data_IF_120509933555
#
_entry.id   IF_120509933555
#
_cell.length_a   1.000
_cell.length_b   1.000
_cell.length_c   1.000
_cell.angle_alpha   90.00
_cell.angle_beta   90.00
_cell.angle_gamma   90.00
#
_symmetry.space_group_name_H-M   'P 1'
#
loop_
_entity.id
_entity.type
_entity.pdbx_description
1 polymer ?
#
# COMPACT_ATOMS: atom_id res chain seq x y z
N UNK A 1 21.04 18.51 3.11
CA UNK A 1 19.50 18.72 2.60
C UNK A 1 18.67 17.24 1.66
N UNK A 2 19.50 17.45 0.32
CA UNK A 2 18.60 16.34 -0.22
C UNK A 2 17.92 15.08 0.58
N UNK A 3 19.16 14.42 1.39
CA UNK A 3 19.12 13.22 1.73
C UNK A 3 17.80 13.01 3.10
N UNK A 4 17.91 14.39 3.61
CA UNK A 4 17.20 14.30 4.53
C UNK A 4 15.43 14.44 4.03
N UNK A 5 15.11 15.61 3.19
CA UNK A 5 13.92 15.43 2.33
C UNK A 5 13.90 14.09 1.63
N UNK A 6 14.62 13.42 1.04
CA UNK A 6 14.31 11.83 0.33
C UNK A 6 13.85 11.26 1.14
N UNK A 7 14.68 10.84 2.43
CA UNK A 7 14.48 9.94 3.26
C UNK A 7 13.67 9.73 4.23
N UNK A 8 13.24 11.34 4.89
CA UNK A 8 12.44 11.50 5.89
C UNK A 8 11.48 12.96 5.72
N UNK A 9 11.75 13.20 4.50
CA UNK A 9 10.41 14.50 4.02
C UNK A 9 10.85 15.85 5.03
N UNK A 10 11.79 16.36 5.91
CA UNK A 10 11.86 16.96 6.10
C UNK A 10 13.10 17.81 6.69
N UNK A 11 13.47 19.07 6.55
CA UNK A 11 14.63 19.93 6.60
C UNK A 11 15.84 18.82 7.83
N UNK A 12 17.08 19.04 7.98
CA UNK A 12 17.94 19.04 8.43
C UNK A 12 17.23 20.58 9.32
N UNK A 13 18.02 20.09 11.40
CA UNK A 13 17.68 21.10 12.16
C UNK A 13 19.20 22.37 11.46
N UNK A 14 19.38 23.28 12.07
CA UNK A 14 20.47 24.09 11.85
C UNK A 14 22.03 23.03 12.86
N UNK A 15 21.62 22.65 13.68
CA UNK A 15 22.69 21.82 14.49
C UNK A 15 22.88 20.34 13.83
N UNK A 16 22.07 19.80 13.19
CA UNK A 16 22.75 18.59 12.07
C UNK A 16 23.45 19.67 11.06
N UNK A 17 22.88 19.88 10.19
CA UNK A 17 23.56 21.06 9.26
C UNK A 17 25.46 21.43 9.83
N UNK A 18 25.50 21.72 11.37
CA UNK A 18 26.47 22.27 11.31
C UNK A 18 27.21 20.71 11.88
N UNK A 19 27.21 20.31 12.66
CA UNK A 19 27.61 18.91 13.17
C UNK A 19 28.19 17.77 11.68
N UNK A 20 26.77 17.61 11.29
CA UNK A 20 27.76 17.34 9.01
C UNK A 20 28.65 17.98 8.78
N UNK A 21 28.43 19.58 8.90
CA UNK A 21 30.00 19.43 8.28
C UNK A 21 31.14 19.66 8.75
N UNK A 22 31.28 19.68 10.30
CA UNK A 22 32.37 19.65 11.09
C UNK A 22 33.15 17.38 11.02
N UNK A 23 32.14 16.89 11.19
CA UNK A 23 32.50 15.28 10.54
C UNK A 23 32.58 15.40 8.77
N UNK A 24 31.94 15.76 7.52
CA UNK A 24 32.82 16.19 6.51
C UNK A 24 34.37 16.39 6.39
N UNK A 25 34.72 17.27 7.01
CA UNK A 25 36.23 18.00 7.08
C UNK A 25 36.93 17.06 7.41
N UNK A 26 36.61 16.34 7.88
CA UNK A 26 37.46 14.91 9.03
C UNK A 26 37.50 13.96 7.79
N UNK A 27 36.25 12.86 6.94
CA UNK A 27 35.91 12.36 6.13
C UNK A 27 34.85 12.29 5.75
N UNK A 28 34.37 12.61 4.14
CA UNK A 28 33.09 13.37 3.98
C UNK A 28 32.37 11.62 4.06
N UNK A 29 33.04 10.88 3.06
CA UNK A 29 32.04 9.29 3.03
C UNK A 29 31.59 8.86 4.24
N UNK A 30 32.47 8.64 5.07
CA UNK A 30 32.00 8.47 6.58
C UNK A 30 31.00 8.96 6.99
N UNK A 31 30.94 10.32 6.97
CA UNK A 31 29.85 11.11 7.40
C UNK A 31 28.93 11.02 6.55
N UNK A 32 28.67 10.79 5.43
CA UNK A 32 27.66 10.76 4.79
C UNK A 32 27.11 9.14 4.93
N UNK A 33 27.39 8.14 5.27
CA UNK A 33 27.38 7.34 5.85
C UNK A 33 26.39 7.20 6.52
N UNK A 34 27.26 7.39 8.00
CA UNK A 34 26.33 7.96 8.95
C UNK A 34 25.20 8.63 9.06
N UNK A 35 25.35 9.57 8.35
CA UNK A 35 24.03 10.24 8.44
C UNK A 35 22.70 9.61 7.06
N UNK A 36 23.18 8.73 6.41
CA UNK A 36 22.09 8.27 5.96
C UNK A 36 21.64 6.42 6.89
N UNK A 37 22.50 5.96 7.27
CA UNK A 37 22.03 4.95 8.20
C UNK A 37 21.34 5.51 10.01
N UNK A 38 21.22 6.88 10.18
CA UNK A 38 20.67 7.79 10.82
C UNK A 38 19.54 7.86 10.48
N UNK A 39 19.39 8.42 9.65
CA UNK A 39 18.23 8.99 8.68
C UNK A 39 17.19 7.45 8.67
N UNK A 40 17.54 6.66 8.02
CA UNK A 40 17.04 5.33 7.79
C UNK A 40 16.38 4.19 9.34
N UNK A 41 17.13 4.80 10.13
CA UNK A 41 16.63 4.47 11.35
C UNK A 41 15.68 5.15 12.27
N UNK A 42 15.51 6.18 11.26
CA UNK A 42 14.32 6.80 11.75
C UNK A 42 13.03 6.55 11.96
N UNK A 43 11.89 6.64 12.89
CA UNK A 43 10.60 6.30 12.60
C UNK A 43 10.18 7.66 11.49
N UNK A 44 10.51 8.54 11.24
CA UNK A 44 9.89 9.11 10.31
C UNK A 44 10.22 8.68 8.35
N UNK A 45 11.23 7.70 8.53
CA UNK A 45 11.45 7.31 7.28
C UNK A 45 10.16 6.06 7.08
N UNK A 46 9.51 5.71 7.44
CA UNK A 46 8.06 4.49 7.52
C UNK A 46 7.07 6.12 6.98
N UNK A 47 7.30 6.90 7.84
CA UNK A 47 6.10 7.93 7.47
C UNK A 47 6.01 8.44 6.08
N UNK A 48 7.45 8.68 5.70
CA UNK A 48 7.76 9.42 4.10
C UNK A 48 7.67 8.05 3.18
N UNK A 49 7.53 6.68 3.42
CA UNK A 49 7.94 6.67 2.06
C UNK A 49 6.57 5.27 2.19
N UNK A 50 6.10 4.97 3.45
CA UNK A 50 4.72 4.70 3.56
C UNK A 50 3.83 5.41 2.83
N UNK A 51 3.73 6.26 2.46
CA UNK A 51 3.01 7.27 2.19
C UNK A 51 2.61 6.92 0.70
N UNK A 52 4.05 6.88 0.24
CA UNK A 52 4.17 6.43 -1.93
C UNK A 52 3.37 5.38 -1.81
N UNK A 53 3.40 4.28 -0.69
CA UNK A 53 2.46 3.46 -0.34
C UNK A 53 1.03 3.62 -1.09
N UNK A 54 1.04 3.89 0.48
CA UNK A 54 -0.59 4.39 0.48
C UNK A 54 -1.43 5.18 -0.43
N UNK A 55 -0.44 5.80 -1.49
CA UNK A 55 -1.33 6.56 -2.67
C UNK A 55 -1.59 5.45 -3.48
N UNK A 56 -0.48 4.52 -3.85
CA UNK A 56 -0.72 3.47 -5.16
C UNK A 56 -2.05 2.51 -4.63
N UNK A 57 -2.19 2.27 -3.18
CA UNK A 57 -3.29 1.21 -2.77
C UNK A 57 -4.57 1.89 -2.36
N UNK A 58 -4.56 3.36 -2.81
CA UNK A 58 -5.92 4.22 -2.86
C UNK A 58 -6.23 4.26 -1.31
N UNK A 59 -5.33 4.41 -0.44
CA UNK A 59 -5.61 4.59 1.03
C UNK A 59 -6.81 5.81 1.27
N UNK A 60 -7.67 5.67 2.20
CA UNK A 60 -8.63 6.45 2.39
C UNK A 60 -9.35 6.34 3.92
N UNK A 61 -9.51 7.32 4.71
CA UNK A 61 -10.27 6.66 5.75
C UNK A 61 -12.03 6.70 5.67
N UNK A 62 -12.52 6.82 4.57
CA UNK A 62 -13.93 6.51 4.10
C UNK A 62 -14.43 6.34 2.75
N UNK A 63 -14.99 5.82 2.45
CA UNK A 63 -14.75 4.76 0.83
C UNK A 63 -14.86 5.88 -0.33
N UNK A 64 -15.13 7.10 -0.44
CA UNK A 64 -15.25 8.15 -1.06
C UNK A 64 -16.06 7.94 -2.11
N UNK A 65 -16.90 7.74 -2.25
CA UNK A 65 -18.03 7.53 -2.96
C UNK A 65 -19.60 8.61 -2.84
N UNK A 66 -20.96 8.34 -2.96
CA UNK A 66 -21.84 9.03 -2.74
C UNK A 66 -22.38 8.76 -1.34
N UNK A 67 -22.21 7.83 -0.72
CA UNK A 67 -22.83 7.79 0.79
C UNK A 67 -21.57 8.07 1.57
N UNK A 68 -20.00 8.31 1.18
CA UNK A 68 -18.89 8.58 1.95
C UNK A 68 -19.13 8.20 3.20
N UNK A 69 -19.29 6.67 3.83
CA UNK A 69 -18.64 6.04 4.75
C UNK A 69 -17.72 6.02 5.27
N UNK A 70 -17.27 6.52 6.77
CA UNK A 70 -16.13 6.18 7.57
C UNK A 70 -16.01 4.80 7.23
N UNK A 71 -14.32 4.66 7.21
CA UNK A 71 -13.47 3.74 7.34
C UNK A 71 -13.06 3.53 8.88
N UNK A 72 -13.67 3.66 10.06
CA UNK A 72 -13.04 3.99 11.74
C UNK A 72 -11.68 3.22 11.86
N UNK A 73 -11.26 2.15 11.15
CA UNK A 73 -10.43 1.29 11.52
C UNK A 73 -9.22 1.31 10.22
N UNK A 74 -9.40 1.98 9.20
CA UNK A 74 -8.36 1.93 8.05
C UNK A 74 -7.16 2.53 8.75
N UNK A 75 -6.64 3.35 9.80
CA UNK A 75 -5.61 3.91 10.41
C UNK A 75 -4.52 2.62 11.02
N UNK A 76 -4.94 1.71 10.97
CA UNK A 76 -4.80 0.41 11.18
C UNK A 76 -3.02 -0.21 10.15
N UNK A 77 -4.40 -0.13 9.01
CA UNK A 77 -3.42 -0.44 7.74
C UNK A 77 -2.23 0.32 7.35
N UNK A 78 -2.76 1.67 7.41
CA UNK A 78 -2.05 2.56 7.57
C UNK A 78 -0.48 2.81 8.38
N UNK A 79 -0.67 2.40 9.55
CA UNK A 79 0.41 1.92 10.62
C UNK A 79 1.08 0.29 10.27
N UNK A 80 0.28 -0.23 10.01
CA UNK A 80 1.14 -1.72 9.44
C UNK A 80 2.39 -1.68 8.12
N UNK A 81 1.93 -0.16 7.32
CA UNK A 81 2.33 0.25 6.17
C UNK A 81 3.81 0.70 6.74
N UNK A 82 3.48 1.58 7.50
CA UNK A 82 4.75 2.26 7.95
C UNK A 82 6.00 1.61 8.79
N UNK A 83 5.25 0.83 9.99
CA UNK A 83 5.95 -0.33 10.61
C UNK A 83 6.64 -0.94 9.66
N UNK A 84 6.17 -1.63 8.64
CA UNK A 84 6.77 -2.70 7.73
C UNK A 84 8.21 -1.47 7.24
N UNK A 85 7.98 -0.58 6.86
CA UNK A 85 8.87 0.11 6.24
C UNK A 85 9.92 0.29 7.24
N UNK A 86 9.42 1.05 8.50
CA UNK A 86 10.62 0.84 9.48
C UNK A 86 11.30 0.34 10.07
N UNK A 87 10.68 -1.87 10.03
CA UNK A 87 11.40 -2.58 10.38
C UNK A 87 12.09 -3.37 8.99
N UNK A 88 11.97 -2.55 7.89
CA UNK A 88 12.28 -2.80 6.83
C UNK A 88 11.78 -4.66 6.63
N UNK A 89 10.78 -4.45 5.98
CA UNK A 89 10.05 -5.89 5.75
C UNK A 89 10.34 -6.42 4.66
N UNK A 90 11.04 -7.62 4.23
CA UNK A 90 11.26 -8.31 3.48
C UNK A 90 9.99 -7.87 2.41
N UNK A 91 10.22 -7.37 1.13
CA UNK A 91 9.18 -7.21 0.06
C UNK A 91 7.93 -8.30 -0.37
N UNK A 92 8.59 -9.41 -0.91
CA UNK A 92 8.36 -10.72 -0.94
C UNK A 92 7.10 -11.16 0.19
N UNK A 93 7.22 -10.59 1.17
CA UNK A 93 6.86 -10.86 2.72
C UNK A 93 5.64 -10.15 2.72
N UNK A 94 5.70 -8.76 2.55
CA UNK A 94 5.09 -7.41 2.79
C UNK A 94 3.78 -8.03 1.40
N UNK A 95 4.41 -8.29 0.15
CA UNK A 95 3.17 -8.65 -0.67
C UNK A 95 2.25 -9.73 -0.18
N UNK A 96 2.74 -10.71 0.44
CA UNK A 96 2.13 -12.27 0.89
C UNK A 96 1.54 -12.11 1.98
N UNK A 97 1.60 -10.91 2.98
CA UNK A 97 0.73 -10.26 4.05
C UNK A 97 -0.41 -9.47 3.33
N UNK A 98 -0.46 -9.01 2.37
CA UNK A 98 -1.69 -7.97 1.50
C UNK A 98 -2.02 -8.74 0.86
N UNK A 99 -2.10 -9.31 0.12
CA UNK A 99 -3.19 -10.38 -0.60
C UNK A 99 -3.27 -11.66 -0.05
N UNK A 100 -3.02 -12.16 0.82
CA UNK A 100 -3.54 -13.22 1.48
C UNK A 100 -2.48 -13.68 3.29
N UNK A 101 -2.34 -12.58 3.82
CA UNK A 101 -2.19 -12.77 4.73
C UNK A 101 -2.79 -13.54 6.30
N UNK A 102 -4.28 -13.57 6.17
CA UNK A 102 -4.97 -14.63 6.66
C UNK A 102 -4.70 -16.10 6.33
N UNK A 103 -4.16 -16.43 4.86
CA UNK A 103 -3.80 -18.02 4.65
C UNK A 103 -2.61 -18.47 4.64
N UNK A 104 -1.73 -17.39 5.53
CA UNK A 104 -0.10 -17.42 5.62
C UNK A 104 -0.06 -18.99 6.44
N UNK A 105 1.17 -19.60 6.18
CA UNK A 105 1.14 -20.83 7.46
C UNK A 105 1.79 -20.18 8.59
N UNK A 106 1.38 -21.09 9.50
CA UNK A 106 1.72 -20.85 11.27
C UNK A 106 0.54 -19.88 11.87
N UNK A 107 0.94 -19.47 13.17
CA UNK A 107 -0.17 -18.57 14.00
C UNK A 107 -0.77 -17.37 12.97
N UNK A 108 -1.66 -17.06 12.66
CA UNK A 108 -2.22 -15.73 12.22
C UNK A 108 -2.05 -15.00 13.24
N UNK A 109 -1.55 -13.55 13.20
CA UNK A 109 -1.19 -12.46 13.86
C UNK A 109 -2.37 -11.25 13.43
N UNK A 110 -2.78 -10.43 14.34
CA UNK A 110 -3.28 -9.20 14.20
C UNK A 110 -2.92 -8.36 12.89
N UNK A 111 -1.65 -8.26 12.79
CA UNK A 111 -1.18 -7.53 11.57
C UNK A 111 -1.29 -8.43 10.23
N UNK A 112 -1.26 -9.70 10.26
CA UNK A 112 -1.30 -10.23 9.21
C UNK A 112 -2.89 -9.94 8.34
N UNK A 113 -4.03 -9.89 9.37
CA UNK A 113 -5.37 -9.57 9.20
C UNK A 113 -5.50 -7.95 8.70
N UNK A 114 -4.69 -7.41 9.19
CA UNK A 114 -4.73 -6.14 8.78
C UNK A 114 -3.81 -5.40 7.54
N UNK A 115 -3.14 -6.38 7.55
CA UNK A 115 -2.15 -6.29 5.98
C UNK A 115 -3.48 -6.12 4.80
N UNK A 116 -4.18 -7.29 5.14
CA UNK A 116 -4.91 -8.04 4.12
C UNK A 116 -6.32 -6.75 3.54
N UNK A 117 -6.05 -5.36 4.67
CA UNK A 117 -7.27 -3.89 4.00
C UNK A 117 -6.53 -3.71 3.06
N UNK A 118 -5.39 -3.95 2.58
CA UNK A 118 -4.84 -3.59 1.04
C UNK A 118 -6.32 -4.11 -0.12
N UNK A 119 -6.53 -5.11 -0.09
CA UNK A 119 -7.83 -4.85 -0.76
C UNK A 119 -9.50 -4.78 -0.13
N UNK A 120 -9.31 -4.09 0.86
CA UNK A 120 -10.82 -3.55 1.21
C UNK A 120 -10.83 -2.15 1.34
N UNK A 121 -9.49 -1.96 0.70
CA UNK A 121 -9.55 -0.22 0.66
C UNK A 121 -10.15 0.91 -0.01
N UNK A 122 -10.23 0.08 -1.07
CA UNK A 122 -10.94 0.98 -2.62
C UNK A 122 -12.36 1.59 -2.35
N UNK A 123 -12.74 2.73 -3.55
CA UNK A 123 -14.09 3.09 -3.71
C UNK A 123 -15.10 1.93 -3.66
N UNK A 124 -16.10 2.46 -3.57
CA UNK A 124 -17.44 1.22 -2.98
C UNK A 124 -18.89 1.94 -3.57
N UNK A 125 -19.45 1.67 -4.39
CA UNK A 125 -20.73 1.95 -4.23
C UNK A 125 -21.99 1.57 -3.56
N UNK A 126 -22.06 1.73 -2.07
CA UNK A 126 -22.77 1.54 -1.64
C UNK A 126 -23.98 1.47 -1.51
N UNK A 127 -24.63 1.88 -2.48
CA UNK A 127 -25.77 2.47 -3.25
C UNK A 127 -26.00 1.80 -4.37
N UNK A 128 -25.63 1.10 -4.62
CA UNK A 128 -25.49 0.00 -5.78
C UNK A 128 -26.28 -1.24 -5.05
N UNK A 129 -27.88 -1.38 -5.71
CA UNK A 129 -28.93 -2.52 -5.50
C UNK A 129 -28.40 -3.41 -6.12
N UNK A 130 -27.77 -3.42 -7.25
CA UNK A 130 -27.65 -4.63 -8.10
C UNK A 130 -26.67 -5.12 -7.56
N UNK A 131 -26.67 -6.37 -6.45
CA UNK A 131 -25.59 -7.16 -5.90
C UNK A 131 -24.74 -7.73 -6.97
N UNK A 132 -24.97 -8.19 -7.87
CA UNK A 132 -24.09 -9.15 -8.78
C UNK A 132 -22.75 -7.89 -9.54
N UNK A 133 -23.65 -6.77 -10.06
CA UNK A 133 -22.71 -5.75 -10.31
C UNK A 133 -22.21 -5.41 -9.15
N UNK A 134 -22.30 -4.91 -7.69
CA UNK A 134 -21.62 -4.93 -6.56
C UNK A 134 -20.04 -5.23 -6.63
N UNK A 135 -20.56 -6.90 -6.38
CA UNK A 135 -19.11 -7.69 -6.31
C UNK A 135 -18.70 -7.77 -7.35
N UNK A 136 -19.20 -7.39 -8.50
CA UNK A 136 -17.51 -7.52 -9.30
C UNK A 136 -17.20 -6.30 -9.96
N UNK A 137 -17.50 -5.37 -9.14
CA UNK A 137 -16.70 -4.27 -9.55
C UNK A 137 -16.01 -4.26 -8.07
N UNK A 138 -16.19 -4.55 -6.93
CA UNK A 138 -15.13 -4.94 -6.24
C UNK A 138 -14.41 -5.69 -6.54
N UNK A 139 -14.69 -6.70 -7.19
CA UNK A 139 -13.45 -7.92 -7.77
C UNK A 139 -12.69 -7.44 -8.58
N UNK A 140 -13.01 -6.67 -9.77
CA UNK A 140 -12.44 -5.55 -10.45
C UNK A 140 -11.33 -4.49 -10.03
N UNK A 141 -12.12 -3.77 -9.09
CA UNK A 141 -11.26 -2.60 -8.58
C UNK A 141 -9.57 -3.54 -7.44
N UNK A 142 -10.26 -4.83 -7.12
CA UNK A 142 -9.44 -5.72 -6.73
C UNK A 142 -8.12 -6.04 -7.17
N UNK A 143 -8.69 -6.69 -8.36
CA UNK A 143 -8.20 -7.09 -9.63
C UNK A 143 -6.76 -5.47 -9.97
N UNK A 144 -7.55 -4.19 -10.31
CA UNK A 144 -6.88 -3.36 -10.85
C UNK A 144 -5.54 -2.69 -9.62
N UNK A 145 -5.92 -2.98 -8.49
CA UNK A 145 -4.94 -2.65 -7.44
C UNK A 145 -3.87 -3.45 -7.33
N UNK A 146 -4.29 -4.66 -7.12
CA UNK A 146 -3.23 -5.46 -7.14
C UNK A 146 -2.43 -5.81 -8.39
N UNK A 147 -2.57 -5.59 -9.81
CA UNK A 147 -1.95 -5.26 -10.73
C UNK A 147 -1.44 -4.02 -11.24
N UNK A 148 -2.08 -3.29 -10.65
CA UNK A 148 -0.72 -1.90 -10.54
C UNK A 148 0.17 -1.63 -9.92
N UNK A 149 -0.19 -2.14 -8.79
CA UNK A 149 0.73 -1.94 -7.23
C UNK A 149 2.17 -3.25 -7.42
N UNK A 150 1.96 -4.54 -7.71
CA UNK A 150 3.03 -5.12 -7.68
C UNK A 150 3.38 -5.60 -9.00
N UNK A 151 2.90 -5.53 -10.24
CA UNK A 151 3.14 -5.89 -11.50
C UNK A 151 3.36 -4.64 -12.24
N UNK A 152 2.62 -3.52 -11.86
CA UNK A 152 2.71 -2.04 -12.84
C UNK A 152 1.98 -2.09 -14.39
N UNK A 153 0.71 -3.49 -13.97
CA UNK A 153 0.15 -3.50 -15.23
C UNK A 153 -1.48 -2.96 -15.23
N UNK A 154 -2.38 -2.71 -15.78
CA UNK A 154 -3.57 -2.07 -16.15
C UNK A 154 -4.48 -3.45 -16.36
N UNK A 155 -4.34 -4.66 -15.85
CA UNK A 155 -5.12 -5.89 -16.60
C UNK A 155 -6.91 -5.16 -16.27
N UNK A 156 -7.02 -4.40 -15.73
CA UNK A 156 -8.58 -4.04 -15.59
C UNK A 156 -9.03 -3.45 -16.48
N UNK A 157 -7.87 -3.36 -17.39
CA UNK A 157 -8.79 -2.61 -19.09
C UNK A 157 -8.80 -3.80 -20.23
N UNK A 158 -8.00 -4.79 -19.75
CA UNK A 158 -9.05 -6.20 -20.44
C UNK A 158 -10.37 -7.11 -20.02
N UNK A 159 -10.64 -6.43 -19.16
CA UNK A 159 -12.37 -6.56 -18.32
C UNK A 159 -13.03 -6.65 -20.15
N UNK A 160 -13.17 -5.66 -20.89
CA UNK A 160 -14.20 -5.68 -21.86
C UNK A 160 -13.13 -6.32 -23.21
N UNK A 161 -12.15 -5.81 -23.61
CA UNK A 161 -11.30 -6.08 -25.03
C UNK A 161 -10.02 -6.57 -24.49
N UNK A 162 -9.28 -7.46 -25.76
CA UNK A 162 -7.89 -7.42 -24.84
C UNK A 162 -7.21 -6.36 -24.44
N UNK A 163 -5.84 -6.17 -23.83
CA UNK A 163 -5.19 -4.70 -23.45
C UNK A 163 -4.54 -4.29 -24.54
N UNK A 164 -4.48 -3.18 -24.99
CA UNK A 164 -4.31 -2.93 -26.20
C UNK A 164 -2.70 -2.52 -26.58
N UNK A 165 -1.36 -2.41 -25.52
CA UNK A 165 -0.37 -2.57 -25.40
C UNK A 165 0.56 -3.45 -25.18
N UNK A 166 -0.38 -3.98 -23.72
CA UNK A 166 0.10 -5.52 -23.60
C UNK A 166 -0.49 -7.06 -23.69
N UNK A 167 0.35 -8.00 -23.55
CA UNK A 167 -0.61 -9.08 -24.44
C UNK A 167 -1.25 -9.67 -22.68
N UNK A 168 -2.19 -9.24 -22.44
CA UNK A 168 -2.86 -9.29 -21.68
C UNK A 168 -4.44 -9.47 -22.15
N UNK A 169 -4.53 -11.18 -22.71
CA UNK A 169 -6.41 -11.08 -23.85
C UNK A 169 -7.67 -11.05 -22.50
N UNK A 170 -8.40 -11.02 -22.88
CA UNK A 170 -9.85 -10.81 -21.94
C UNK A 170 -9.84 -11.84 -20.93
N UNK A 171 -9.81 -13.41 -21.70
CA UNK A 171 -9.24 -14.64 -20.16
C UNK A 171 -8.49 -14.38 -19.50
N UNK A 172 -7.18 -13.62 -19.55
CA UNK A 172 -6.60 -13.50 -18.32
C UNK A 172 -7.02 -12.78 -17.34
N UNK A 173 -7.85 -11.62 -17.73
CA UNK A 173 -8.85 -11.04 -16.65
C UNK A 173 -9.59 -11.25 -15.81
N UNK A 174 -10.72 -12.20 -16.87
CA UNK A 174 -11.35 -13.07 -15.79
C UNK A 174 -11.18 -14.09 -15.13
N UNK A 175 -9.89 -14.80 -15.63
CA UNK A 175 -8.97 -16.15 -14.55
C UNK A 175 -8.38 -15.30 -13.51
N UNK A 176 -8.24 -14.31 -13.58
CA UNK A 176 -7.74 -13.24 -12.12
C UNK A 176 -8.85 -12.78 -10.99
N UNK A 177 -9.99 -12.74 -11.98
CA UNK A 177 -11.28 -11.93 -11.38
C UNK A 177 -11.81 -13.35 -10.52
N UNK A 178 -11.51 -14.34 -11.23
CA UNK A 178 -12.18 -15.31 -10.66
C UNK A 178 -11.61 -16.45 -9.18
N UNK A 179 -10.31 -15.65 -9.00
CA UNK A 179 -9.32 -15.47 -7.38
C UNK A 179 -9.98 -14.58 -6.83
N UNK A 180 -10.24 -13.25 -6.90
CA UNK A 180 -10.89 -12.60 -5.98
C UNK A 180 -11.98 -12.89 -5.66
N UNK A 181 -13.35 -12.90 -6.94
CA UNK A 181 -14.59 -13.42 -6.51
C UNK A 181 -14.91 -14.84 -5.86
N UNK A 182 -13.74 -15.70 -5.72
CA UNK A 182 -14.04 -16.79 -4.60
C UNK A 182 -13.75 -16.43 -3.00
N UNK A 183 -12.87 -15.49 -3.20
CA UNK A 183 -12.99 -14.78 -1.42
C UNK A 183 -13.89 -13.70 -0.97
N UNK A 184 -14.26 -13.48 0.09
CA UNK A 184 -15.02 -12.94 1.13
C UNK A 184 -14.31 -11.58 1.61
N UNK A 185 -14.30 -10.20 1.03
CA UNK A 185 -13.81 -9.46 1.58
C UNK A 185 -14.79 -8.55 2.94
N UNK A 186 -13.97 -8.13 3.28
CA UNK A 186 -14.86 -7.59 4.68
C UNK A 186 -14.74 -6.24 4.86
N UNK A 187 -14.92 -4.96 4.28
CA UNK A 187 -14.69 -4.00 3.91
C UNK A 187 -15.16 -2.85 5.46
N UNK A 188 -15.89 -3.54 6.32
CA UNK A 188 -15.97 -2.86 7.49
C UNK A 188 -17.03 -1.50 7.63
N UNK A 189 -17.62 -1.26 6.36
CA UNK A 189 -18.67 -0.17 6.32
C UNK A 189 -20.02 -0.86 7.16
N UNK A 190 -20.37 0.51 8.02
CA UNK A 190 -21.38 0.29 8.84
C UNK A 190 -22.75 0.01 8.51
N UNK A 191 -22.92 -1.48 8.03
CA UNK A 191 -23.76 -1.87 8.29
C UNK A 191 -24.77 -1.65 9.26
N UNK A 192 -25.61 -0.76 9.47
CA UNK A 192 -26.17 -0.91 10.85
C UNK A 192 -27.71 -1.93 10.28
#
# INVERSE_FOLDING_TARGET
RRVYFDLIGMPPTPKEGEDFLKASLVNRQSALENLVDRLLASKHYGERWGRHWLDVVRYAESNGMERNAAFPHAWRYRDYVIDSFNGDKPFDQFIKEQVAGDLLPGKTTDERHIATGFLAMGPKSLNNRNKAEFIMDTVDEQLDVTTRAFMGLTVACARCHDHKFDPIPTEDYYSMAGIFASTQTLFGGATG
#
